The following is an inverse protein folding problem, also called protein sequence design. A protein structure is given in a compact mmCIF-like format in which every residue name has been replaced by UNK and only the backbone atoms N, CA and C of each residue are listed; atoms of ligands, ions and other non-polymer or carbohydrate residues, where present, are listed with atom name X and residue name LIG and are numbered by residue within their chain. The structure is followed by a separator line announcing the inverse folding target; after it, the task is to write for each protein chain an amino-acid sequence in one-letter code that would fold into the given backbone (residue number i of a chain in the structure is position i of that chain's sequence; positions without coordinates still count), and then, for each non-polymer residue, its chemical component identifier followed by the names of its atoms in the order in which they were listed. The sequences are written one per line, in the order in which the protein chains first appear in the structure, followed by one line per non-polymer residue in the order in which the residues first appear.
data_IF_013105526195
#
_entry.id   IF_013105526195
#
_cell.length_a   1.000
_cell.length_b   1.000
_cell.length_c   1.000
_cell.angle_alpha   90.00
_cell.angle_beta   90.00
_cell.angle_gamma   90.00
#
_symmetry.space_group_name_H-M   'P 1'
#
loop_
_entity.id
_entity.type
_entity.pdbx_description
1 polymer ?
#
# COMPACT_ATOMS: atom_id res chain seq x y z
N UNK A 1 -7.38 -11.04 22.51
CA UNK A 1 -7.16 -9.80 21.85
C UNK A 1 -5.74 -9.40 22.11
N UNK A 2 -5.23 -8.78 20.79
CA UNK A 2 -3.46 -8.77 20.51
C UNK A 2 -2.52 -9.43 20.33
N UNK A 3 -3.19 -10.79 19.28
CA UNK A 3 -2.08 -11.63 18.60
C UNK A 3 -1.03 -10.41 17.68
N UNK A 4 -2.19 -9.58 17.17
CA UNK A 4 -1.86 -9.24 15.66
C UNK A 4 -0.39 -8.32 16.60
N UNK A 5 -0.91 -7.47 17.22
CA UNK A 5 -0.29 -6.08 17.73
C UNK A 5 1.16 -7.34 18.68
N UNK A 6 1.21 -8.01 19.47
CA UNK A 6 2.15 -8.97 19.95
C UNK A 6 2.91 -9.42 18.88
N UNK A 7 2.79 -9.79 17.63
CA UNK A 7 3.68 -10.55 16.95
C UNK A 7 4.23 -9.26 15.76
N UNK A 8 3.46 -8.25 15.09
CA UNK A 8 4.12 -7.53 14.43
C UNK A 8 4.59 -5.91 14.81
N UNK A 9 4.19 -5.67 16.21
CA UNK A 9 4.08 -4.34 16.36
C UNK A 9 5.42 -3.56 16.33
N UNK A 10 6.48 -4.25 16.94
CA UNK A 10 8.28 -4.08 16.45
C UNK A 10 8.32 -2.91 14.75
N UNK A 11 7.76 -3.79 13.72
CA UNK A 11 7.89 -3.32 12.87
C UNK A 11 7.21 -2.16 12.43
N UNK A 12 6.75 -1.35 13.13
CA UNK A 12 5.78 -0.23 13.17
C UNK A 12 5.97 0.84 14.04
N UNK A 13 5.43 0.65 15.11
CA UNK A 13 5.89 1.38 16.35
C UNK A 13 6.93 1.74 16.83
N UNK A 14 8.28 1.27 16.51
CA UNK A 14 9.72 2.35 16.64
C UNK A 14 9.68 3.02 15.85
N UNK A 15 9.55 4.41 16.44
CA UNK A 15 10.47 5.58 15.74
C UNK A 15 12.10 5.98 15.67
N UNK A 16 11.89 5.15 14.18
CA UNK A 16 13.70 5.32 14.22
C UNK A 16 13.79 6.18 12.61
N UNK A 17 12.82 7.51 12.69
CA UNK A 17 12.99 8.19 11.07
C UNK A 17 12.97 7.43 10.04
N UNK A 18 12.96 6.15 9.83
CA UNK A 18 12.53 5.38 8.55
C UNK A 18 11.59 5.15 7.91
N UNK A 19 11.34 4.90 6.95
CA UNK A 19 10.04 4.73 5.95
C UNK A 19 9.87 3.36 5.35
N UNK A 20 9.72 2.03 6.09
CA UNK A 20 10.05 1.10 5.12
C UNK A 20 8.67 1.11 4.18
N UNK A 21 9.23 0.35 2.93
CA UNK A 21 8.06 0.01 1.69
C UNK A 21 8.09 -1.46 1.92
N UNK A 22 6.68 -1.82 1.72
CA UNK A 22 5.56 -2.51 1.09
C UNK A 22 5.35 -2.81 -0.16
N UNK A 23 6.01 -3.74 -0.56
CA UNK A 23 5.89 -3.53 -2.49
C UNK A 23 5.17 -5.15 -2.49
N UNK A 24 3.84 -4.25 -3.16
CA UNK A 24 2.96 -5.39 -3.73
C UNK A 24 3.09 -5.91 -4.80
N UNK A 25 4.47 -7.55 -5.93
CA UNK A 25 4.62 -7.28 -6.91
C UNK A 25 3.64 -7.93 -7.23
N UNK A 26 3.68 -8.19 -9.09
CA UNK A 26 3.15 -9.24 -9.55
C UNK A 26 1.95 -8.95 -10.38
N UNK A 27 1.23 -7.73 -10.02
CA UNK A 27 0.29 -7.42 -10.00
C UNK A 27 0.51 -7.44 -12.02
N UNK A 28 -0.98 -7.79 -12.10
CA UNK A 28 -1.44 -7.32 -13.78
C UNK A 28 -1.97 -5.78 -13.78
N UNK A 29 -2.12 -5.50 -15.06
CA UNK A 29 -2.46 -3.27 -15.24
C UNK A 29 -3.88 -3.44 -14.68
N UNK A 30 -5.35 -4.16 -14.20
CA UNK A 30 -5.89 -4.47 -14.50
C UNK A 30 -6.46 -4.49 -12.37
N UNK A 31 -5.06 -5.27 -12.17
CA UNK A 31 -5.24 -4.77 -10.60
C UNK A 31 -4.28 -3.77 -9.98
N UNK A 32 -3.08 -3.36 -10.53
CA UNK A 32 -2.93 -2.22 -10.48
C UNK A 32 -3.76 -0.63 -10.69
N UNK A 33 -4.65 -0.57 -11.76
CA UNK A 33 -5.37 0.17 -12.20
C UNK A 33 -6.43 0.31 -10.75
N UNK A 34 -7.03 -1.06 -10.90
CA UNK A 34 -8.18 -1.44 -9.73
C UNK A 34 -8.23 -0.86 -8.25
N UNK A 35 -6.37 -1.23 -7.73
CA UNK A 35 -6.11 -0.96 -6.37
C UNK A 35 -5.55 0.42 -6.41
N UNK A 36 -5.38 1.04 -7.75
CA UNK A 36 -5.44 2.58 -6.90
C UNK A 36 -6.32 3.23 -6.94
N UNK A 37 -7.76 3.18 -7.87
CA UNK A 37 -8.96 3.50 -7.25
C UNK A 37 -9.52 3.11 -6.28
N UNK A 38 -9.49 2.12 -5.39
CA UNK A 38 -9.96 1.43 -4.55
C UNK A 38 -8.96 2.36 -3.14
N UNK A 39 -7.40 2.57 -3.12
CA UNK A 39 -6.26 3.62 -2.60
C UNK A 39 -7.13 4.97 -2.67
N UNK A 40 -7.36 5.89 -3.94
CA UNK A 40 -8.00 6.35 -3.85
C UNK A 40 -9.64 6.98 -3.18
N UNK A 41 -10.20 5.73 -3.71
CA UNK A 41 -11.40 5.94 -2.56
C UNK A 41 -11.50 6.13 -1.18
N UNK A 42 -10.64 4.96 -0.63
CA UNK A 42 -10.71 5.33 0.79
C UNK A 42 -10.13 6.37 1.54
N UNK A 43 -8.88 7.02 0.53
CA UNK A 43 -8.50 8.11 1.50
C UNK A 43 -8.98 9.15 1.26
N UNK A 44 -8.96 9.97 2.94
CA UNK A 44 -9.56 11.08 3.41
C UNK A 44 -9.08 12.44 3.04
N UNK A 45 -7.43 11.93 2.59
CA UNK A 45 -7.05 13.31 1.67
C UNK A 45 -5.81 13.13 0.81
N UNK A 46 -5.40 13.75 0.13
CA UNK A 46 -4.42 13.50 -1.05
C UNK A 46 -3.26 15.02 -0.16
N UNK A 47 -1.85 14.37 0.00
CA UNK A 47 -1.14 15.31 -0.12
C UNK A 47 -0.33 16.08 -0.70
N UNK A 48 -1.08 17.93 -1.10
CA UNK A 48 -0.12 18.44 -1.83
C UNK A 48 -1.13 18.63 -3.36
N UNK A 49 -0.67 18.07 -4.46
CA UNK A 49 -1.28 18.02 -5.54
C UNK A 49 -0.57 17.32 -6.77
N UNK A 50 -0.18 16.05 -6.21
CA UNK A 50 0.54 15.01 -7.13
C UNK A 50 0.52 14.77 -8.35
N UNK A 51 1.75 14.56 -9.11
CA UNK A 51 1.83 15.05 -10.73
C UNK A 51 2.08 13.82 -11.31
N UNK A 52 2.27 13.10 -12.07
CA UNK A 52 3.39 12.22 -13.09
C UNK A 52 3.45 12.70 -14.54
N UNK A 53 4.73 12.41 -15.02
CA UNK A 53 4.66 12.61 -16.65
C UNK A 53 4.01 11.81 -17.70
N UNK A 54 3.38 12.13 -18.20
CA UNK A 54 2.65 11.48 -19.26
C UNK A 54 3.64 11.55 -20.62
N UNK A 55 3.80 10.35 -20.98
CA UNK A 55 4.66 10.22 -22.29
C UNK A 55 4.00 10.51 -23.53
N UNK A 56 2.71 9.99 -23.49
CA UNK A 56 1.60 10.14 -24.82
C UNK A 56 1.49 11.44 -25.36
N UNK A 57 1.82 12.50 -24.43
CA UNK A 57 1.36 13.96 -24.18
C UNK A 57 2.55 15.04 -24.47
N UNK A 58 3.75 14.39 -23.44
CA UNK A 58 4.86 14.36 -23.38
C UNK A 58 5.43 15.61 -22.20
N UNK A 59 4.19 15.73 -21.17
CA UNK A 59 3.54 16.67 -20.19
C UNK A 59 3.50 16.48 -19.12
N UNK A 60 3.91 17.08 -18.08
CA UNK A 60 3.50 16.87 -16.71
C UNK A 60 1.74 17.38 -16.28
N UNK A 61 1.05 15.94 -15.90
CA UNK A 61 -0.69 16.14 -15.51
C UNK A 61 -0.40 15.51 -14.01
N UNK A 62 -1.36 16.72 -13.42
CA UNK A 62 -1.86 16.10 -12.34
C UNK A 62 -2.79 14.91 -12.43
N UNK A 63 -2.12 13.73 -10.68
CA UNK A 63 -3.16 12.73 -10.76
C UNK A 63 -4.73 12.19 -11.38
N UNK A 64 -5.47 13.58 -10.82
CA UNK A 64 -6.79 13.52 -11.21
C UNK A 64 -7.23 14.56 -12.24
N UNK A 65 -5.99 14.79 -13.17
CA UNK A 65 -6.27 15.20 -14.36
C UNK A 65 -6.99 14.13 -15.94
N UNK A 66 -6.90 13.33 -15.43
CA UNK A 66 -6.80 11.90 -16.12
C UNK A 66 -7.68 11.21 -14.99
N UNK A 67 -8.84 9.92 -15.66
CA UNK A 67 -9.56 9.43 -15.00
C UNK A 67 -8.70 8.34 -14.11
N UNK A 68 -7.76 7.58 -14.83
CA UNK A 68 -7.04 6.80 -14.05
C UNK A 68 -5.27 6.72 -14.30
N UNK A 69 -4.66 7.56 -14.00
CA UNK A 69 -3.15 7.56 -14.00
C UNK A 69 -2.66 6.21 -14.03
N UNK A 70 -2.95 5.17 -12.91
CA UNK A 70 -2.16 4.24 -12.78
C UNK A 70 -2.70 3.17 -14.28
N UNK A 71 -3.61 3.39 -14.99
CA UNK A 71 -3.72 2.53 -15.96
C UNK A 71 -3.10 3.29 -16.94
N UNK A 72 -2.52 4.55 -17.19
CA UNK A 72 -1.47 5.01 -18.06
C UNK A 72 -0.16 4.16 -17.77
N UNK A 73 0.10 3.86 -16.73
CA UNK A 73 1.69 3.81 -15.95
C UNK A 73 1.93 2.30 -17.28
N UNK A 74 0.19 1.39 -16.56
CA UNK A 74 0.30 0.04 -17.08
C UNK A 74 0.28 0.18 -18.80
N UNK A 75 -0.04 1.00 -19.29
CA UNK A 75 -0.31 1.21 -20.50
C UNK A 75 1.40 1.96 -21.31
N UNK A 76 2.20 1.78 -20.33
CA UNK A 76 3.62 2.65 -20.67
C UNK A 76 2.94 4.03 -21.75
N UNK A 77 2.37 4.51 -21.15
CA UNK A 77 1.71 6.19 -21.53
C UNK A 77 2.32 6.86 -20.57
N UNK A 78 2.33 6.51 -19.42
CA UNK A 78 3.63 7.49 -18.29
C UNK A 78 4.28 6.88 -17.65
N UNK A 79 5.09 7.49 -17.09
CA UNK A 79 6.38 7.40 -15.83
C UNK A 79 5.35 6.57 -14.70
N UNK A 80 6.25 5.98 -14.00
CA UNK A 80 5.51 5.81 -12.40
C UNK A 80 5.69 6.68 -12.12
N UNK A 81 5.19 6.88 -10.45
CA UNK A 81 4.85 7.62 -9.79
C UNK A 81 4.27 7.83 -8.58
N UNK A 82 4.76 8.67 -7.28
CA UNK A 82 4.53 8.63 -5.85
C UNK A 82 3.76 9.74 -5.49
N UNK A 83 2.71 9.32 -4.49
CA UNK A 83 2.40 10.48 -4.09
C UNK A 83 1.77 9.80 -2.57
N UNK A 84 1.70 10.73 -1.76
CA UNK A 84 1.21 10.57 -0.15
C UNK A 84 -0.35 10.59 0.06
N UNK A 85 -0.88 10.10 0.87
CA UNK A 85 -2.22 10.29 1.35
C UNK A 85 -2.35 10.13 2.70
N UNK A 86 -3.41 10.57 3.18
CA UNK A 86 -3.73 10.42 4.81
C UNK A 86 -5.13 10.05 5.05
N UNK A 87 -5.22 9.41 6.10
CA UNK A 87 -6.53 9.30 6.81
C UNK A 87 -7.37 8.16 5.56
N UNK A 88 -6.21 7.34 5.21
CA UNK A 88 -7.33 6.26 4.82
C UNK A 88 -8.28 5.23 5.73
N UNK A 89 -9.15 5.35 5.13
CA UNK A 89 -10.51 4.29 5.88
C UNK A 89 -11.03 3.30 5.82
N UNK A 90 -10.31 2.35 6.28
CA UNK A 90 -10.25 0.31 6.27
C UNK A 90 -10.78 0.08 7.63
N UNK A 91 -11.92 -0.65 7.89
CA UNK A 91 -12.28 -1.16 8.89
C UNK A 91 -11.02 -2.23 9.11
N UNK A 92 -10.94 -2.23 10.48
CA UNK A 92 -11.21 -1.87 11.36
C UNK A 92 -10.91 -0.33 11.59
N UNK A 93 -9.54 0.24 11.12
CA UNK A 93 -9.29 1.44 11.67
C UNK A 93 -8.91 2.35 10.81
N UNK A 94 -8.35 3.04 11.16
CA UNK A 94 -7.99 3.95 10.08
C UNK A 94 -5.99 4.57 10.19
N UNK A 95 -5.59 4.58 8.42
CA UNK A 95 -3.86 4.50 8.43
C UNK A 95 -4.00 5.72 8.03
N UNK A 96 -2.83 6.38 8.93
CA UNK A 96 -3.10 8.07 9.04
C UNK A 96 -2.62 8.32 8.00
N UNK A 97 -1.20 7.98 7.31
CA UNK A 97 -0.49 8.45 6.51
C UNK A 97 -0.10 7.62 5.63
N UNK A 98 0.27 7.13 4.14
CA UNK A 98 0.65 6.54 3.18
C UNK A 98 1.42 6.80 2.10
N UNK A 99 2.44 6.72 2.08
CA UNK A 99 3.31 6.73 0.43
C UNK A 99 3.06 6.19 -0.30
N UNK A 100 2.47 6.20 -1.90
CA UNK A 100 2.05 5.34 -2.60
C UNK A 100 2.50 5.24 -3.94
N UNK A 101 3.25 4.22 -4.36
CA UNK A 101 3.99 4.05 -5.34
C UNK A 101 3.80 3.33 -6.78
N UNK A 102 3.00 4.19 -7.70
CA UNK A 102 2.10 3.18 -8.70
C UNK A 102 3.53 2.85 -9.54
N UNK A 103 3.51 1.41 -10.29
CA UNK A 103 4.24 0.93 -11.54
C UNK A 103 3.50 -0.06 -12.47
N UNK A 104 3.65 -0.52 -13.45
CA UNK A 104 3.42 -0.87 -14.23
C UNK A 104 3.20 -2.15 -13.50
N UNK A 105 3.32 -3.13 -12.70
CA UNK A 105 3.05 -4.42 -12.55
C UNK A 105 3.32 -4.69 -10.73
N UNK A 106 3.08 -3.49 -10.20
CA UNK A 106 3.25 -3.26 -9.34
C UNK A 106 2.95 -2.00 -7.84
N UNK A 107 2.67 -2.50 -6.59
CA UNK A 107 2.13 -0.83 -6.03
C UNK A 107 2.74 -1.01 -4.18
N UNK A 108 3.58 -0.06 -4.25
CA UNK A 108 4.46 0.15 -2.95
C UNK A 108 3.70 0.94 -2.09
N UNK A 109 3.75 0.40 -0.80
CA UNK A 109 3.01 1.94 0.23
C UNK A 109 4.33 1.97 1.13
N UNK A 110 4.85 2.68 1.55
CA UNK A 110 5.80 3.37 2.45
C UNK A 110 5.04 3.85 3.67
N UNK A 111 5.13 3.98 4.59
CA UNK A 111 4.69 3.91 6.17
C UNK A 111 6.02 4.74 7.11
N UNK A 112 5.64 5.88 8.15
CA UNK A 112 6.18 6.18 8.99
C UNK A 112 5.79 5.14 10.13
N UNK A 113 7.41 5.19 10.35
CA UNK A 113 7.57 4.14 11.99
C UNK A 113 6.69 5.32 12.95
N UNK A 114 6.34 4.70 13.86
CA UNK A 114 5.96 5.18 15.60
C UNK A 114 4.43 5.30 16.16
N UNK A 115 4.17 6.07 17.29
CA UNK A 115 3.73 6.24 18.00
C UNK A 115 1.99 5.63 17.50
N UNK A 116 1.76 6.20 16.22
CA UNK A 116 -0.06 5.98 15.48
C UNK A 116 -0.24 4.83 15.03
N UNK A 117 1.09 3.88 15.23
CA UNK A 117 0.31 3.03 15.32
C UNK A 117 0.11 1.88 16.17
N UNK A 118 -1.46 1.13 16.07
CA UNK A 118 -2.02 0.53 16.79
C UNK A 118 -2.35 -0.98 16.24
N UNK A 119 -3.21 -1.75 17.21
CA UNK A 119 -3.38 -3.38 16.55
C UNK A 119 -4.68 -2.71 15.24
N UNK A 120 -5.65 -2.21 15.45
CA UNK A 120 -6.54 -1.62 14.82
C UNK A 120 -6.17 -0.78 13.24
N UNK A 121 -4.91 -0.14 12.94
CA UNK A 121 -4.27 0.60 12.43
C UNK A 121 -3.76 -0.38 11.69
N UNK A 122 -2.92 -1.48 12.44
CA UNK A 122 -2.01 -2.08 11.14
C UNK A 122 -2.81 -3.08 10.63
N UNK A 123 -3.81 -3.52 11.73
CA UNK A 123 -5.14 -4.28 10.72
C UNK A 123 -5.18 -4.21 9.42
N UNK A 124 -6.18 -2.77 9.45
CA UNK A 124 -6.24 -1.87 8.44
C UNK A 124 -5.34 -2.20 7.23
N UNK A 125 -4.16 -1.56 8.12
CA UNK A 125 -2.86 -2.02 6.55
C UNK A 125 -3.21 -3.55 5.98
N UNK A 126 -3.14 -4.11 6.65
CA UNK A 126 -3.01 -5.67 6.17
C UNK A 126 -4.37 -5.65 5.12
N UNK A 127 -5.05 -5.83 5.71
CA UNK A 127 -6.56 -5.84 5.34
C UNK A 127 -6.19 -4.73 3.73
N UNK A 128 -6.22 -3.34 3.28
CA UNK A 128 -5.67 -3.03 2.36
C UNK A 128 -4.96 -3.48 1.46
N UNK A 129 -3.43 -4.30 2.03
CA UNK A 129 -2.74 -5.23 1.23
C UNK A 129 -3.36 -6.06 0.86
N UNK A 130 -4.37 -7.09 1.28
CA UNK A 130 -5.27 -8.15 0.78
C UNK A 130 -6.18 -7.69 -0.14
N UNK A 131 -6.63 -6.60 -0.16
CA UNK A 131 -7.82 -6.10 -1.11
C UNK A 131 -6.49 -5.67 -2.38
N UNK A 132 -5.75 -5.31 -2.11
CA UNK A 132 -5.18 -4.91 -4.01
C UNK A 132 -4.39 -6.40 -4.68
N UNK A 133 -4.05 -6.92 -2.97
CA UNK A 133 -3.63 -8.93 -3.94
C UNK A 133 -5.06 -9.08 -4.62
N UNK A 134 -6.01 -9.04 -4.02
CA UNK A 134 -7.44 -9.87 -4.17
C UNK A 134 -6.86 -11.54 -4.25
N UNK A 135 -8.22 -12.54 -4.34
CA UNK A 135 -7.83 -13.61 -4.93
C UNK A 135 -6.94 -14.38 -5.67
N UNK A 136 -6.76 -13.59 -6.61
CA UNK A 136 -6.12 -13.73 -7.75
C UNK A 136 -4.36 -14.41 -7.47
N UNK A 137 -4.40 -15.30 -8.52
CA UNK A 137 -3.07 -15.96 -8.34
C UNK A 137 -1.94 -15.14 -9.08
N UNK A 138 -0.76 -14.88 -7.81
CA UNK A 138 0.51 -14.48 -9.02
C UNK A 138 1.02 -12.96 -8.05
N UNK A 139 -0.33 -12.29 -7.34
CA UNK A 139 0.33 -11.32 -6.16
C UNK A 139 1.27 -11.83 -4.92
N UNK A 140 1.93 -10.93 -4.40
CA UNK A 140 2.99 -11.65 -3.26
C UNK A 140 3.76 -10.09 -2.82
N UNK A 141 3.61 -9.78 -1.13
CA UNK A 141 4.84 -9.06 -0.88
C UNK A 141 6.07 -9.35 -0.75
N UNK A 142 6.89 -8.28 -0.79
CA UNK A 142 8.02 -7.82 -1.04
C UNK A 142 8.28 -6.74 0.25
N UNK A 143 9.34 -7.28 1.08
CA UNK A 143 9.55 -5.68 1.71
C UNK A 143 10.88 -5.61 1.65
N UNK A 144 11.56 -4.43 1.94
CA UNK A 144 13.24 -3.28 1.92
C UNK A 144 13.80 -4.90 2.59
N UNK A 145 15.20 -4.56 1.22
CA UNK A 145 15.87 -5.89 1.74
C UNK A 145 16.24 -5.76 3.36
N UNK A 146 16.50 -4.61 3.81
CA UNK A 146 16.91 -4.43 5.22
C UNK A 146 16.05 -4.82 6.57
N UNK A 147 14.82 -5.58 6.11
CA UNK A 147 13.88 -5.91 6.24
C UNK A 147 14.31 -7.39 6.98
N UNK A 148 14.41 -7.68 8.06
CA UNK A 148 14.98 -9.30 8.33
C UNK A 148 13.59 -10.25 7.80
N UNK A 149 14.50 -11.59 7.31
CA UNK A 149 14.05 -12.63 7.33
C UNK A 149 12.43 -12.88 8.00
N UNK A 150 12.84 -12.83 9.41
CA UNK A 150 11.51 -13.15 10.08
C UNK A 150 10.55 -12.18 10.00
N UNK A 151 10.65 -11.09 10.13
CA UNK A 151 9.90 -10.12 9.99
C UNK A 151 9.30 -10.42 8.43
N UNK A 152 9.53 -10.75 7.67
CA UNK A 152 8.69 -10.47 6.59
C UNK A 152 7.70 -11.51 6.68
N UNK A 153 8.41 -13.33 7.28
CA UNK A 153 7.68 -14.24 7.55
C UNK A 153 6.28 -13.69 8.48
N UNK A 154 6.80 -13.22 9.45
CA UNK A 154 5.45 -12.85 10.55
C UNK A 154 4.67 -11.73 9.54
N UNK A 155 4.95 -10.83 8.68
CA UNK A 155 4.17 -10.23 7.98
C UNK A 155 3.49 -11.11 6.99
N UNK A 156 3.54 -12.09 6.54
CA UNK A 156 2.87 -12.38 5.16
C UNK A 156 2.02 -13.85 5.92
N UNK A 157 2.00 -14.39 7.19
CA UNK A 157 1.75 -15.65 8.17
C UNK A 157 0.08 -14.52 8.61
N UNK A 158 0.77 -13.50 9.42
CA UNK A 158 -0.39 -12.41 9.49
C UNK A 158 -1.49 -11.95 8.51
N UNK A 159 -1.22 -11.77 7.03
CA UNK A 159 -1.66 -11.84 6.26
C UNK A 159 -2.58 -13.12 5.72
N UNK A 160 -2.29 -13.96 5.47
CA UNK A 160 -2.59 -15.43 5.98
C UNK A 160 -3.34 -15.51 7.01
N UNK A 161 -2.98 -15.48 8.17
CA UNK A 161 -4.22 -15.95 9.24
C UNK A 161 -5.58 -14.50 8.93
N UNK A 162 -5.44 -13.55 8.60
CA UNK A 162 -6.51 -12.43 8.42
C UNK A 162 -7.22 -13.00 7.19
N UNK A 163 -6.82 -13.87 5.94
CA UNK A 163 -7.67 -14.73 5.30
C UNK A 163 -8.12 -15.47 5.36
N UNK A 164 -8.00 -16.47 6.53
CA UNK A 164 -8.87 -17.90 6.87
C UNK A 164 -9.67 -17.08 8.06
N UNK A 165 -9.98 -16.10 7.91
CA UNK A 165 -10.86 -15.61 9.54
C UNK A 165 -11.24 -16.18 10.78
N UNK A 166 -9.71 -16.61 10.87
CA UNK A 166 -9.59 -17.62 12.55
C UNK A 166 -9.46 -16.39 13.23
N UNK A 167 -10.22 -15.84 13.77
CA UNK A 167 -10.89 -15.22 15.23
C UNK A 167 -10.70 -15.80 16.21
N UNK A 168 -9.69 -16.03 17.27
CA UNK A 168 -9.42 -16.62 18.50
C UNK A 168 -10.81 -16.78 19.34
#
# INVERSE_FOLDING_TARGET
MGWLWNQVHHIFDVDDGSFPEICICGLSANQVSNAYLFIRQIAGFVVGSPRFFNRETGCEMGIDEVENAARLVCEQKASPFHFMLRNLKHEPGIVHELGVFILDNAIALDYEKGPLWGEREIEALLQIIRKIMGDAPGPFVRLEEAVSNEDRQLLNDSLDRLASGTDD
#
